data_IF_293898024217
#
_entry.id   IF_293898024217
#
_cell.length_a   1.000
_cell.length_b   1.000
_cell.length_c   1.000
_cell.angle_alpha   90.00
_cell.angle_beta   90.00
_cell.angle_gamma   90.00
#
_symmetry.space_group_name_H-M   'P 1'
#
loop_
_entity.id
_entity.type
_entity.pdbx_description
1 polymer ?
#
# COMPACT_ATOMS: atom_id res chain seq x y z
N UNK A 1 14.35 19.72 7.63
CA UNK A 1 13.91 18.71 7.07
C UNK A 1 12.29 19.46 7.48
N UNK A 2 11.12 19.57 6.72
CA UNK A 2 9.95 19.59 7.01
C UNK A 2 9.28 18.62 7.86
N UNK A 3 8.64 18.61 8.84
CA UNK A 3 7.98 17.63 10.07
C UNK A 3 7.00 16.85 9.54
N UNK A 4 7.10 15.57 8.95
CA UNK A 4 6.13 14.74 8.76
C UNK A 4 4.71 15.19 9.26
N UNK A 5 4.31 15.30 8.95
CA UNK A 5 2.76 15.23 10.06
C UNK A 5 2.47 13.82 10.48
N UNK A 6 2.45 13.68 11.25
CA UNK A 6 2.17 12.73 11.65
C UNK A 6 0.80 12.48 12.28
N UNK A 7 -0.38 12.03 11.17
CA UNK A 7 -1.60 12.10 11.24
C UNK A 7 -1.76 10.75 12.41
N UNK A 8 -3.09 10.80 13.16
CA UNK A 8 -3.68 9.50 13.64
C UNK A 8 -3.90 8.60 12.98
N UNK A 9 -4.11 7.19 13.33
CA UNK A 9 -4.49 6.00 12.24
C UNK A 9 -5.65 6.39 11.79
N UNK A 10 -6.51 6.79 12.86
CA UNK A 10 -8.09 7.12 12.84
C UNK A 10 -8.38 8.11 11.63
N UNK A 11 -7.39 9.33 11.52
CA UNK A 11 -7.81 10.39 10.63
C UNK A 11 -7.18 9.68 9.01
N UNK A 12 -6.22 8.57 8.89
CA UNK A 12 -5.68 7.87 7.92
C UNK A 12 -6.94 6.86 7.48
N UNK A 13 -7.67 6.23 8.38
CA UNK A 13 -8.40 4.91 7.95
C UNK A 13 -10.08 6.26 7.45
N UNK A 14 -10.29 7.32 7.74
CA UNK A 14 -11.26 8.13 7.66
C UNK A 14 -10.90 8.49 5.82
N UNK A 15 -9.38 8.86 5.71
CA UNK A 15 -9.60 8.90 4.28
C UNK A 15 -9.06 8.37 3.40
N UNK A 16 -8.49 7.03 3.95
CA UNK A 16 -8.74 5.39 2.78
C UNK A 16 -10.54 5.22 2.41
N UNK A 17 -10.98 5.46 3.47
CA UNK A 17 -12.72 5.07 3.43
C UNK A 17 -13.53 6.08 2.83
N UNK A 18 -13.06 7.09 2.60
CA UNK A 18 -13.17 8.44 1.62
C UNK A 18 -13.27 7.94 0.10
N UNK A 19 -11.84 7.70 0.24
CA UNK A 19 -11.37 8.01 -1.00
C UNK A 19 -11.79 6.36 -1.98
N UNK A 20 -12.39 5.33 -1.08
CA UNK A 20 -12.65 3.88 -1.77
C UNK A 20 -14.44 4.69 -2.51
N UNK A 21 -15.07 4.87 -1.77
CA UNK A 21 -16.19 5.40 -1.81
C UNK A 21 -16.28 6.64 -2.97
N UNK A 22 -15.54 7.70 -2.86
CA UNK A 22 -15.58 8.44 -3.71
C UNK A 22 -15.30 7.84 -5.37
N UNK A 23 -14.46 6.45 -5.48
CA UNK A 23 -14.12 5.76 -6.51
C UNK A 23 -15.43 4.68 -7.01
N UNK A 24 -16.07 4.62 -5.78
CA UNK A 24 -17.22 3.26 -5.74
C UNK A 24 -18.13 4.36 -6.40
N UNK A 25 -18.98 5.36 -6.40
CA UNK A 25 -20.13 5.95 -5.82
C UNK A 25 -19.84 7.74 -6.46
N UNK A 26 -18.72 7.70 -6.74
CA UNK A 26 -18.60 9.16 -7.05
C UNK A 26 -18.37 10.26 -5.90
N UNK A 27 -19.17 10.35 -4.72
CA UNK A 27 -19.05 11.01 -3.55
C UNK A 27 -19.31 9.87 -2.28
N UNK A 28 -18.83 10.20 -1.02
CA UNK A 28 -18.70 9.64 0.29
C UNK A 28 -19.96 10.73 0.80
N UNK A 29 -21.22 9.71 1.79
CA UNK A 29 -22.14 10.44 2.58
C UNK A 29 -21.62 9.52 4.18
N UNK A 30 -21.65 10.65 5.07
CA UNK A 30 -21.01 10.46 6.72
C UNK A 30 -22.39 9.33 7.08
N UNK A 31 -23.37 8.87 6.35
CA UNK A 31 -24.03 7.05 6.47
C UNK A 31 -22.93 6.65 6.34
N UNK A 32 -22.38 6.44 5.06
CA UNK A 32 -21.63 5.22 4.16
C UNK A 32 -20.46 4.97 4.87
N UNK A 33 -19.51 5.93 4.85
CA UNK A 33 -18.53 5.88 5.96
C UNK A 33 -19.09 5.28 7.43
N UNK A 34 -19.95 5.80 8.41
CA UNK A 34 -20.21 5.50 9.40
C UNK A 34 -20.51 3.84 8.95
N UNK A 35 -21.03 3.51 8.43
CA UNK A 35 -20.93 1.87 8.13
C UNK A 35 -19.67 1.07 8.04
N UNK A 36 -18.80 2.09 7.27
CA UNK A 36 -17.85 0.91 6.19
C UNK A 36 -16.88 0.99 7.99
N UNK A 37 -16.73 1.78 8.43
CA UNK A 37 -15.74 1.97 9.76
C UNK A 37 -16.66 1.06 10.95
N UNK A 38 -17.87 1.13 10.81
CA UNK A 38 -18.56 -0.16 11.77
C UNK A 38 -18.73 0.56 13.27
N UNK A 39 -18.65 1.97 13.41
CA UNK A 39 -18.61 3.19 13.95
C UNK A 39 -20.27 4.00 14.05
N UNK A 40 -20.90 4.85 14.81
CA UNK A 40 -21.74 5.42 15.45
C UNK A 40 -21.85 6.86 14.68
N UNK A 41 -22.62 7.00 14.45
CA UNK A 41 -23.09 8.39 12.91
C UNK A 41 -22.67 9.59 14.19
N UNK A 42 -22.63 9.54 15.22
CA UNK A 42 -22.52 10.97 15.78
C UNK A 42 -20.83 10.89 15.85
N UNK A 43 -19.90 9.93 16.10
CA UNK A 43 -18.88 9.72 15.90
C UNK A 43 -17.95 10.20 14.77
N UNK A 44 -18.59 9.89 13.62
CA UNK A 44 -18.34 10.47 12.08
C UNK A 44 -18.34 11.92 11.94
N UNK A 45 -19.63 13.02 12.58
CA UNK A 45 -19.45 13.97 12.64
C UNK A 45 -18.13 14.99 12.95
N UNK A 46 -18.16 14.57 14.18
CA UNK A 46 -16.82 14.95 15.14
C UNK A 46 -15.30 14.89 14.17
N UNK A 47 -15.40 13.73 13.58
CA UNK A 47 -14.05 13.25 12.81
C UNK A 47 -14.27 14.43 11.57
N UNK A 48 -15.44 14.02 10.75
CA UNK A 48 -15.41 14.82 9.77
C UNK A 48 -14.83 16.37 9.79
N UNK A 49 -15.47 16.90 10.70
CA UNK A 49 -14.90 18.70 11.18
C UNK A 49 -13.60 18.52 11.66
N UNK A 50 -12.57 17.68 11.94
CA UNK A 50 -11.61 17.73 12.60
C UNK A 50 -10.79 17.63 10.92
N UNK A 51 -11.48 16.98 10.26
CA UNK A 51 -10.88 16.62 8.97
C UNK A 51 -10.46 17.97 8.30
N UNK A 52 -11.90 18.59 8.11
CA UNK A 52 -12.25 20.04 7.26
C UNK A 52 -11.25 20.89 8.11
N UNK A 53 -11.25 21.06 9.00
CA UNK A 53 -10.48 21.85 10.10
C UNK A 53 -9.02 21.48 9.53
N UNK A 54 -8.63 20.68 9.14
CA UNK A 54 -7.32 20.19 8.54
C UNK A 54 -6.90 20.58 6.98
N UNK A 55 -7.51 21.12 6.42
CA UNK A 55 -8.37 20.76 5.09
C UNK A 55 -7.72 19.66 4.31
N UNK A 56 -8.53 18.94 4.91
CA UNK A 56 -7.75 17.31 4.22
C UNK A 56 -9.42 17.17 3.05
N UNK A 57 -10.72 17.45 3.91
CA UNK A 57 -11.66 17.42 2.86
C UNK A 57 -12.74 18.53 2.99
N UNK A 58 -13.44 18.27 1.77
CA UNK A 58 -14.47 19.31 1.68
C UNK A 58 -15.95 18.60 2.49
N UNK A 59 -16.34 19.36 3.31
CA UNK A 59 -16.98 18.95 4.31
C UNK A 59 -18.49 20.36 4.41
N UNK A 60 -19.51 19.70 3.86
CA UNK A 60 -21.00 20.75 4.91
C UNK A 60 -21.63 19.58 4.82
N UNK A 61 -22.72 20.33 6.66
CA UNK A 61 -23.70 18.87 6.98
C UNK A 61 -24.56 19.07 5.89
N UNK A 62 -24.71 17.67 5.94
CA UNK A 62 -26.07 17.04 5.06
C UNK A 62 -25.72 16.80 3.56
N UNK A 63 -24.26 17.08 3.32
CA UNK A 63 -23.67 17.37 1.90
C UNK A 63 -23.01 16.03 1.35
N UNK A 64 -22.61 16.08 0.54
CA UNK A 64 -21.57 15.09 0.17
C UNK A 64 -19.57 15.50 0.53
N UNK A 65 -18.91 14.36 1.34
CA UNK A 65 -17.72 14.54 1.55
C UNK A 65 -16.94 14.13 0.44
N UNK A 66 -16.19 14.87 -0.28
CA UNK A 66 -15.03 14.74 -0.97
C UNK A 66 -13.79 15.10 -0.52
N UNK A 67 -12.43 14.55 -0.85
CA UNK A 67 -11.06 14.99 -0.40
C UNK A 67 -10.97 15.73 -1.19
N UNK A 68 -9.94 16.66 -0.52
CA UNK A 68 -8.87 17.92 -0.93
C UNK A 68 -8.15 17.06 -1.83
N UNK A 69 -7.02 17.94 -2.53
CA UNK A 69 -5.98 17.47 -3.06
C UNK A 69 -4.75 17.02 -1.95
N UNK A 70 -4.52 17.97 -1.13
CA UNK A 70 -3.73 16.99 0.08
C UNK A 70 -4.63 15.79 0.88
N UNK A 71 -5.68 15.60 0.96
CA UNK A 71 -6.71 14.45 1.54
C UNK A 71 -6.47 13.55 0.66
N UNK A 72 -6.49 13.80 -0.63
CA UNK A 72 -6.27 12.99 -1.88
C UNK A 72 -4.77 12.06 -1.82
N UNK A 73 -4.11 13.08 -1.66
CA UNK A 73 -2.52 12.28 -1.67
C UNK A 73 -1.97 11.47 -0.34
N UNK A 74 -2.56 12.08 0.85
CA UNK A 74 -2.51 11.11 2.27
C UNK A 74 -3.67 10.01 1.85
N UNK A 75 -4.50 9.89 1.46
CA UNK A 75 -5.33 8.52 1.26
C UNK A 75 -4.91 7.70 0.24
N UNK A 76 -4.19 8.25 -0.44
CA UNK A 76 -3.35 7.21 -1.89
C UNK A 76 -2.11 6.64 -1.19
N UNK A 77 -1.64 7.63 -0.33
CA UNK A 77 -0.29 6.81 0.20
C UNK A 77 -0.69 5.79 1.26
N UNK A 78 -1.90 6.00 2.27
CA UNK A 78 -2.30 4.80 2.96
C UNK A 78 -2.46 3.64 2.36
N UNK A 79 -3.36 3.72 1.33
CA UNK A 79 -4.77 2.41 0.34
C UNK A 79 -3.00 2.14 -0.37
N UNK A 80 -2.10 3.00 -0.55
CA UNK A 80 -1.11 2.04 -1.19
C UNK A 80 -0.39 1.31 -0.33
N UNK A 81 0.19 1.67 0.64
CA UNK A 81 0.65 0.63 1.69
C UNK A 81 -0.44 -0.28 2.09
N UNK A 82 -1.53 -0.11 2.32
CA UNK A 82 -2.24 -1.41 2.58
C UNK A 82 -2.05 -2.11 1.48
N UNK A 83 -2.44 -1.89 0.10
CA UNK A 83 -2.07 -2.54 -0.92
C UNK A 83 -0.77 -3.18 -1.71
N UNK A 84 0.32 -2.96 -1.15
CA UNK A 84 1.29 -4.10 -0.80
C UNK A 84 1.39 -4.62 -0.10
N UNK A 85 1.30 -3.99 1.07
CA UNK A 85 1.49 -5.26 1.95
C UNK A 85 0.28 -6.39 1.92
N UNK A 86 -0.64 -6.01 1.68
CA UNK A 86 -2.09 -7.32 1.37
C UNK A 86 -1.65 -8.04 0.22
N UNK A 87 -0.77 -7.76 -0.61
CA UNK A 87 -0.63 -8.49 -2.08
C UNK A 87 0.71 -9.40 -1.29
N UNK A 88 1.85 -8.56 -0.46
CA UNK A 88 2.83 -9.53 -0.13
C UNK A 88 2.38 -10.94 0.91
N UNK A 89 1.28 -10.48 1.94
CA UNK A 89 0.90 -11.18 2.84
C UNK A 89 -0.18 -12.39 1.96
N UNK A 90 -0.87 -12.25 0.68
CA UNK A 90 -1.78 -13.19 0.45
C UNK A 90 -1.06 -13.89 -0.81
N UNK A 91 -0.36 -13.24 -1.40
CA UNK A 91 0.32 -14.36 -2.84
C UNK A 91 1.58 -14.56 -2.33
N UNK A 92 2.58 -14.14 -1.67
CA UNK A 92 3.71 -14.15 -0.97
C UNK A 92 3.67 -15.34 0.19
N UNK A 93 3.34 -15.16 0.95
CA UNK A 93 2.82 -15.95 2.07
C UNK A 93 2.07 -16.61 2.12
N UNK A 94 0.99 -16.49 1.45
CA UNK A 94 -0.39 -17.39 0.69
C UNK A 94 -1.12 -17.09 2.57
N UNK A 95 -1.24 -16.37 3.29
CA UNK A 95 -2.05 -15.82 4.25
C UNK A 95 -3.59 -16.05 3.63
N UNK A 96 -4.60 -16.49 4.24
CA UNK A 96 -6.27 -16.43 4.10
C UNK A 96 -6.59 -14.93 4.22
N UNK A 97 -7.51 -14.93 3.12
CA UNK A 97 -7.62 -13.14 2.07
C UNK A 97 -8.00 -12.31 3.40
N UNK A 98 -8.85 -12.96 4.37
CA UNK A 98 -9.45 -11.93 5.32
C UNK A 98 -8.06 -12.02 6.69
N UNK A 99 -7.61 -12.68 6.68
CA UNK A 99 -6.27 -12.63 7.54
C UNK A 99 -5.63 -11.59 6.83
N UNK A 100 -5.08 -11.89 5.71
CA UNK A 100 -3.94 -10.54 4.74
C UNK A 100 -4.71 -9.59 5.08
N UNK A 101 -6.04 -9.48 4.83
CA UNK A 101 -6.63 -7.70 5.14
C UNK A 101 -6.99 -6.88 6.15
N UNK A 102 -6.88 -7.87 7.33
CA UNK A 102 -6.62 -7.59 8.63
C UNK A 102 -5.42 -7.21 9.33
N UNK A 103 -4.50 -7.85 8.96
CA UNK A 103 -3.03 -7.57 8.81
C UNK A 103 -2.83 -6.79 8.44
N UNK A 104 -2.62 -6.50 6.81
CA UNK A 104 -2.35 -5.64 6.34
C UNK A 104 -2.72 -3.73 6.74
N UNK A 105 -4.21 -3.86 7.06
CA UNK A 105 -4.53 -2.83 7.61
C UNK A 105 -3.94 -2.25 9.21
N UNK A 106 -3.32 -3.60 10.15
CA UNK A 106 -2.60 -2.73 10.90
C UNK A 106 -1.21 -2.57 10.57
N UNK A 107 -0.94 -2.90 9.79
CA UNK A 107 0.70 -2.48 9.17
C UNK A 107 0.71 -1.19 8.32
N UNK A 108 -0.01 -1.09 7.95
CA UNK A 108 -0.11 0.09 7.03
C UNK A 108 0.24 1.37 7.39
N UNK A 109 -0.18 1.88 9.01
CA UNK A 109 -0.08 2.91 9.74
C UNK A 109 2.20 3.11 10.35
N UNK A 110 1.96 1.43 10.46
CA UNK A 110 3.09 1.25 10.86
C UNK A 110 4.28 1.18 10.04
N UNK A 111 4.49 1.60 8.67
CA UNK A 111 5.49 1.05 8.01
C UNK A 111 5.69 2.63 7.33
N UNK A 112 6.97 2.94 7.31
CA UNK A 112 7.27 4.00 6.78
C UNK A 112 7.41 4.11 4.75
N UNK A 113 7.70 4.93 4.42
CA UNK A 113 7.61 5.42 3.21
C UNK A 113 8.72 4.87 2.26
N UNK A 114 9.97 4.77 3.05
CA UNK A 114 11.32 3.60 2.80
C UNK A 114 11.08 2.37 2.45
N UNK A 115 10.56 1.42 3.98
CA UNK A 115 10.09 0.09 3.82
C UNK A 115 8.67 -0.26 2.59
N UNK A 116 7.92 0.62 2.49
CA UNK A 116 6.98 0.22 1.29
C UNK A 116 7.05 0.23 -0.18
N UNK A 117 8.52 1.58 -0.09
CA UNK A 117 8.43 1.62 -1.64
C UNK A 117 9.58 0.56 -2.04
N UNK A 118 10.88 -0.38 -0.99
CA UNK A 118 11.17 -0.99 -1.09
C UNK A 118 10.30 -2.47 -1.04
N UNK A 119 9.31 -2.68 -0.02
CA UNK A 119 8.78 -4.29 -0.35
C UNK A 119 7.80 -3.82 -1.97
N UNK A 120 7.25 -3.38 -2.36
CA UNK A 120 6.32 -3.06 -3.81
C UNK A 120 7.88 -3.26 -4.64
N UNK A 121 9.21 -2.42 -5.19
CA UNK A 121 10.18 -3.21 -5.86
C UNK A 121 10.55 -4.67 -5.54
N UNK A 122 10.14 -4.73 -4.44
CA UNK A 122 10.69 -6.83 -4.02
C UNK A 122 9.38 -7.48 -5.08
N UNK A 123 8.47 -6.98 -4.55
CA UNK A 123 6.86 -7.58 -5.16
C UNK A 123 7.11 -7.60 -6.64
N UNK A 124 7.12 -6.42 -7.36
CA UNK A 124 8.07 -6.74 -8.33
C UNK A 124 8.73 -7.51 -9.21
N UNK A 125 10.09 -6.80 -8.55
CA UNK A 125 10.81 -8.19 -9.01
C UNK A 125 10.69 -9.70 -8.55
N UNK A 126 9.71 -10.03 -7.77
CA UNK A 126 9.16 -11.31 -7.47
C UNK A 126 8.70 -12.06 -8.35
N UNK A 127 7.53 -11.52 -9.03
CA UNK A 127 6.60 -11.53 -9.58
C UNK A 127 7.09 -11.53 -11.24
N UNK A 128 8.23 -10.93 -11.74
CA UNK A 128 8.94 -10.94 -12.73
C UNK A 128 10.16 -11.66 -13.26
N UNK A 129 10.70 -12.23 -11.86
CA UNK A 129 12.50 -12.59 -11.42
C UNK A 129 11.44 -14.49 -12.26
N UNK A 130 12.03 -14.62 -13.05
CA UNK A 130 11.98 -16.35 -13.39
C UNK A 130 12.95 -17.76 -12.65
N UNK A 131 13.54 -16.56 -11.87
CA UNK A 131 14.79 -17.41 -10.91
C UNK A 131 14.45 -17.35 -9.52
N UNK A 132 15.28 -18.57 -8.49
CA UNK A 132 15.31 -18.24 -7.08
C UNK A 132 16.81 -18.93 -6.72
N UNK A 133 16.83 -18.57 -5.71
CA UNK A 133 18.40 -19.42 -4.86
C UNK A 133 19.28 -18.11 -3.81
N UNK A 134 20.33 -18.40 -3.79
CA UNK A 134 21.12 -17.63 -2.89
C UNK A 134 21.53 -16.37 -2.85
N UNK A 135 21.78 -16.15 -4.16
CA UNK A 135 22.43 -14.69 -4.50
C UNK A 135 20.87 -14.17 -5.03
N UNK A 136 19.89 -14.41 -5.01
CA UNK A 136 18.16 -13.70 -5.36
C UNK A 136 18.79 -12.68 -5.25
N UNK A 137 18.95 -12.13 -3.45
CA UNK A 137 18.48 -10.94 -2.70
C UNK A 137 19.48 -9.89 -3.30
N UNK A 138 20.57 -10.84 -3.75
CA UNK A 138 21.83 -9.97 -3.93
C UNK A 138 21.32 -9.12 -5.30
N UNK A 139 20.93 -9.96 -6.54
CA UNK A 139 20.33 -9.65 -7.97
C UNK A 139 19.10 -8.74 -7.44
N UNK A 140 18.35 -8.78 -6.91
CA UNK A 140 17.32 -7.91 -6.09
C UNK A 140 18.11 -6.31 -6.44
N UNK A 141 18.43 -6.50 -5.40
CA UNK A 141 19.57 -5.11 -4.88
C UNK A 141 20.09 -4.27 -6.34
N UNK A 142 21.02 -4.86 -7.41
CA UNK A 142 21.50 -4.39 -8.26
C UNK A 142 20.90 -3.82 -9.15
N UNK A 143 19.29 -5.22 -9.66
CA UNK A 143 18.75 -4.62 -10.39
C UNK A 143 17.59 -3.70 -10.26
N UNK A 144 17.21 -3.36 -8.76
CA UNK A 144 15.85 -2.42 -8.34
C UNK A 144 16.57 -1.19 -8.82
N UNK A 145 18.10 -0.16 -8.90
CA UNK A 145 18.42 0.62 -8.93
C UNK A 145 18.34 0.72 -10.26
N UNK A 146 18.21 -0.11 -11.78
CA UNK A 146 17.99 0.47 -12.91
C UNK A 146 16.74 0.66 -13.73
N UNK A 147 15.68 0.57 -12.92
CA UNK A 147 14.08 1.17 -13.11
C UNK A 147 13.43 0.41 -14.38
N UNK A 148 14.06 -0.44 -15.18
CA UNK A 148 13.94 -1.59 -16.11
C UNK A 148 14.15 -2.74 -16.23
N UNK A 149 13.93 -4.12 -16.59
CA UNK A 149 14.43 -5.04 -16.45
C UNK A 149 15.15 -5.17 -18.09
N UNK A 150 16.49 -5.60 -18.16
CA UNK A 150 17.30 -6.38 -19.77
C UNK A 150 16.98 -7.39 -19.37
N UNK A 151 15.86 -7.78 -20.00
CA UNK A 151 15.92 -9.53 -20.36
C UNK A 151 17.08 -10.01 -20.97
N UNK A 152 18.10 -9.34 -22.12
CA UNK A 152 18.95 -10.43 -22.70
C UNK A 152 19.90 -10.56 -21.41
N UNK A 153 20.15 -9.55 -20.67
CA UNK A 153 20.83 -9.70 -19.27
C UNK A 153 19.84 -10.48 -18.57
N UNK A 154 18.89 -10.95 -18.67
CA UNK A 154 18.07 -11.96 -17.53
C UNK A 154 18.70 -13.48 -18.29
N UNK A 155 18.65 -13.28 -19.53
CA UNK A 155 18.65 -15.12 -19.92
C UNK A 155 20.00 -15.22 -19.70
N UNK A 156 21.25 -14.43 -19.66
CA UNK A 156 22.82 -14.70 -19.36
C UNK A 156 22.52 -14.98 -17.69
N UNK A 157 21.89 -14.09 -16.75
CA UNK A 157 21.78 -14.67 -15.74
C UNK A 157 21.50 -16.34 -15.35
N UNK A 158 19.78 -16.56 -15.85
CA UNK A 158 19.49 -18.06 -15.85
C UNK A 158 20.35 -18.99 -16.07
N UNK A 159 21.29 -18.89 -17.62
CA UNK A 159 22.13 -19.68 -17.57
C UNK A 159 23.45 -20.10 -16.72
N UNK A 160 23.55 -18.89 -16.11
CA UNK A 160 24.80 -18.56 -15.42
C UNK A 160 24.30 -19.58 -13.79
N UNK A 161 23.16 -19.23 -13.54
CA UNK A 161 22.15 -19.96 -12.60
C UNK A 161 22.39 -21.57 -12.57
N UNK A 162 21.46 -22.06 -14.02
CA UNK A 162 22.09 -23.37 -14.31
C UNK A 162 23.20 -24.32 -14.40
N UNK A 163 24.16 -23.49 -14.93
CA UNK A 163 25.75 -23.43 -14.48
C UNK A 163 26.15 -23.82 -13.22
N UNK A 164 25.59 -23.00 -12.34
CA UNK A 164 25.89 -23.07 -10.82
C UNK A 164 25.47 -23.95 -10.17
N UNK A 165 24.37 -24.72 -10.48
CA UNK A 165 23.33 -25.77 -9.86
C UNK A 165 23.96 -27.18 -10.81
N UNK A 166 24.31 -27.13 -11.78
CA UNK A 166 24.76 -28.18 -12.28
C UNK A 166 26.13 -28.71 -11.32
N UNK A 167 27.36 -27.41 -11.05
CA UNK A 167 28.54 -27.49 -10.21
C UNK A 167 28.30 -27.88 -8.98
N UNK A 168 26.87 -27.96 -8.52
CA UNK A 168 27.19 -28.08 -6.76
C UNK A 168 26.13 -29.48 -6.87
N UNK A 169 26.22 -30.10 -7.33
CA UNK A 169 25.67 -31.67 -7.45
C UNK A 169 26.54 -33.01 -7.77
N UNK A 170 28.49 -32.23 -8.48
CA UNK A 170 28.96 -33.46 -7.72
C UNK A 170 30.27 -32.74 -6.90
#
# INVERSE_FOLDING_TARGET
MPKEIQLSNSIENFLEIILELERRNKVARAKDIAEKLGIQRGSVTGALKKLEEKKLINYEPYSFITLTEKGGQIAKAVTRRHTVLKDFLSKVLQLEEETAESTACRMEHAIDESGINRLADFLEYFFQCPRTGEDWIQTFIENSQSGKRDWEKCDQCLDNCKTRHKRNIF
#
